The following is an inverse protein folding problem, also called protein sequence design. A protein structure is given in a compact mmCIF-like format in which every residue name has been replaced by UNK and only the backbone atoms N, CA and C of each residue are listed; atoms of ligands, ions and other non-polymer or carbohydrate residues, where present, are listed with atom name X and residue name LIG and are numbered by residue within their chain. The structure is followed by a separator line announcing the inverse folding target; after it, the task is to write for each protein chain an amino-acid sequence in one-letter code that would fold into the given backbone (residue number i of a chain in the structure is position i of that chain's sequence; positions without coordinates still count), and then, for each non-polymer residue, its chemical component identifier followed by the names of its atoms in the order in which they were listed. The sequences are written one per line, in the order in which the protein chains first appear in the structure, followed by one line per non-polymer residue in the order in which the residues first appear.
data_IF_065403128707
#
_entry.id   IF_065403128707
#
_cell.length_a   1.000
_cell.length_b   1.000
_cell.length_c   1.000
_cell.angle_alpha   90.00
_cell.angle_beta   90.00
_cell.angle_gamma   90.00
#
_symmetry.space_group_name_H-M   'P 1'
#
loop_
_entity.id
_entity.type
_entity.pdbx_description
1 polymer ?
#
# COMPACT_ATOMS: atom_id res chain seq x y z
N UNK A 1 33.33 -1.70 -33.53
CA UNK A 1 32.08 -1.55 -32.30
C UNK A 1 32.00 0.08 -31.77
N UNK A 2 30.98 0.44 -32.16
CA UNK A 2 31.32 2.08 -32.02
C UNK A 2 30.81 3.16 -30.92
N UNK A 3 31.35 3.63 -30.21
CA UNK A 3 31.40 4.63 -28.93
C UNK A 3 29.80 4.95 -28.94
N UNK A 4 29.29 5.08 -30.00
CA UNK A 4 27.55 5.83 -29.53
C UNK A 4 26.83 4.49 -29.00
N UNK A 5 27.19 3.13 -29.64
CA UNK A 5 26.48 2.52 -29.26
C UNK A 5 26.05 1.66 -27.64
N UNK A 6 27.72 2.10 -27.01
CA UNK A 6 27.50 2.10 -25.67
C UNK A 6 27.06 3.12 -24.70
N UNK A 7 27.18 4.28 -25.09
CA UNK A 7 26.77 4.97 -24.85
C UNK A 7 25.04 5.13 -24.58
N UNK A 8 24.58 4.68 -25.75
CA UNK A 8 22.87 4.41 -25.52
C UNK A 8 22.90 3.37 -24.75
N UNK A 9 23.41 2.35 -24.39
CA UNK A 9 23.38 1.04 -23.94
C UNK A 9 23.77 1.30 -22.38
N UNK A 10 24.08 2.23 -22.25
CA UNK A 10 24.61 3.22 -20.74
C UNK A 10 23.73 3.88 -20.15
N UNK A 11 22.67 4.64 -21.06
CA UNK A 11 21.30 5.59 -20.98
C UNK A 11 20.43 4.90 -20.53
N UNK A 12 20.10 3.91 -21.65
CA UNK A 12 19.07 2.86 -21.70
C UNK A 12 19.41 2.09 -20.36
N UNK A 13 20.04 1.73 -19.17
CA UNK A 13 20.64 1.11 -18.07
C UNK A 13 20.39 1.81 -16.98
N UNK A 14 20.51 2.94 -16.51
CA UNK A 14 20.00 3.96 -15.92
C UNK A 14 18.71 4.65 -15.83
N UNK A 15 18.09 4.22 -17.40
CA UNK A 15 16.51 4.73 -16.75
C UNK A 15 16.10 3.03 -16.32
N UNK A 16 16.44 2.01 -16.10
CA UNK A 16 15.94 1.05 -15.43
C UNK A 16 15.96 1.47 -14.10
N UNK A 17 16.90 1.89 -13.81
CA UNK A 17 17.42 1.59 -12.29
C UNK A 17 16.77 2.13 -11.23
N UNK A 18 15.97 3.88 -12.33
CA UNK A 18 15.26 4.57 -11.12
C UNK A 18 13.63 4.32 -10.45
N UNK A 19 13.17 2.97 -11.47
CA UNK A 19 11.97 2.45 -11.02
C UNK A 19 11.82 1.53 -10.42
N UNK A 20 12.91 1.07 -9.53
CA UNK A 20 12.83 0.06 -8.32
C UNK A 20 12.91 0.57 -7.20
N UNK A 21 12.82 2.03 -7.01
CA UNK A 21 13.32 2.85 -5.51
C UNK A 21 11.48 3.42 -4.89
N UNK A 22 10.79 3.35 -5.78
CA UNK A 22 9.23 4.08 -5.66
C UNK A 22 7.94 2.90 -5.49
N UNK A 23 8.33 1.69 -4.99
CA UNK A 23 7.91 0.39 -4.91
C UNK A 23 7.97 -0.13 -3.53
N UNK A 24 7.71 0.44 -2.38
CA UNK A 24 7.65 -0.08 -1.12
C UNK A 24 6.80 0.97 0.13
N UNK A 25 5.83 1.56 -0.83
CA UNK A 25 4.51 2.20 -0.48
C UNK A 25 3.79 0.16 -0.45
N UNK A 26 3.64 -0.19 0.66
CA UNK A 26 2.83 -1.69 1.11
C UNK A 26 1.03 -1.11 -0.24
N UNK A 27 0.92 -1.78 -1.45
CA UNK A 27 -0.02 -1.39 -2.19
C UNK A 27 -0.81 -1.60 -1.30
N UNK A 28 -2.16 -1.27 -0.60
CA UNK A 28 -3.31 -1.60 -0.33
C UNK A 28 -3.85 -2.89 -0.74
N UNK A 29 -4.09 -3.64 -0.53
CA UNK A 29 -4.15 -5.19 -1.05
C UNK A 29 -5.58 -4.67 -1.77
N UNK A 30 -5.42 -5.29 -3.24
CA UNK A 30 -6.92 -5.44 -3.92
C UNK A 30 -7.86 -5.47 -3.38
N UNK A 31 -9.01 -4.66 -3.50
CA UNK A 31 -10.59 -4.05 -2.46
C UNK A 31 -10.72 -5.44 -1.95
N UNK A 32 -10.90 -5.99 -0.49
CA UNK A 32 -11.40 -7.17 -0.19
C UNK A 32 -12.85 -7.44 -0.64
N UNK A 33 -13.01 -8.70 -0.72
CA UNK A 33 -14.21 -9.19 -1.34
C UNK A 33 -15.54 -8.96 -0.54
N UNK A 34 -15.27 -8.59 0.59
CA UNK A 34 -16.15 -7.91 1.51
C UNK A 34 -15.63 -7.55 2.88
N UNK A 35 -16.06 -6.08 3.43
CA UNK A 35 -15.53 -5.61 4.47
C UNK A 35 -16.62 -5.71 5.83
N UNK A 36 -16.07 -6.01 7.12
CA UNK A 36 -17.02 -6.56 7.82
C UNK A 36 -16.21 -5.64 9.20
N UNK A 37 -17.26 -4.36 9.79
CA UNK A 37 -16.63 -3.98 10.78
C UNK A 37 -16.36 -4.85 12.12
N UNK A 38 -15.54 -4.92 12.68
CA UNK A 38 -14.82 -5.48 13.64
C UNK A 38 -14.51 -5.04 15.43
N UNK A 39 -14.92 -3.21 15.03
CA UNK A 39 -14.28 -2.84 16.16
C UNK A 39 -14.69 -1.86 16.47
N UNK A 40 -14.25 -0.57 17.04
CA UNK A 40 -14.35 0.76 17.55
C UNK A 40 -13.74 1.82 16.70
N UNK A 41 -13.37 2.70 16.75
CA UNK A 41 -12.78 3.98 16.63
C UNK A 41 -11.30 3.37 16.60
N UNK A 42 -10.83 3.75 15.64
CA UNK A 42 -9.19 4.08 15.94
C UNK A 42 -8.05 4.86 14.85
N UNK A 43 -6.85 5.05 15.17
CA UNK A 43 -6.40 6.06 14.94
C UNK A 43 -5.08 5.69 13.94
N UNK A 44 -4.46 5.94 12.51
CA UNK A 44 -3.79 5.67 12.02
C UNK A 44 -2.98 7.15 12.00
N UNK A 45 -1.12 6.41 12.69
CA UNK A 45 -0.41 7.44 12.65
C UNK A 45 -0.02 8.23 11.62
N UNK A 46 1.18 9.07 11.70
CA UNK A 46 2.17 9.37 10.77
C UNK A 46 3.38 8.52 10.05
N UNK A 47 3.60 7.98 11.34
CA UNK A 47 4.25 6.57 11.03
C UNK A 47 3.98 5.68 10.68
N UNK A 48 2.11 5.13 10.49
CA UNK A 48 1.59 4.58 9.36
C UNK A 48 1.33 3.23 10.18
N UNK A 49 1.74 3.46 11.74
CA UNK A 49 1.28 2.41 12.89
C UNK A 49 -0.33 3.08 13.51
N UNK A 50 -1.13 1.74 13.43
CA UNK A 50 -2.57 2.28 13.86
C UNK A 50 -2.56 1.90 15.50
N UNK A 51 -3.55 2.60 16.56
CA UNK A 51 -3.96 1.91 17.43
C UNK A 51 -5.38 2.05 17.65
N UNK A 52 -6.22 1.03 18.63
CA UNK A 52 -7.37 1.11 18.81
C UNK A 52 -7.98 0.01 18.06
N UNK A 53 -7.26 -1.10 17.23
CA UNK A 53 -8.33 -2.04 16.77
C UNK A 53 -7.48 -3.39 17.49
N UNK A 54 -8.71 -4.04 17.85
CA UNK A 54 -7.71 -5.70 18.15
C UNK A 54 -7.79 -6.64 17.21
N UNK A 55 -7.28 -7.38 17.66
CA UNK A 55 -6.37 -8.73 16.53
C UNK A 55 -7.48 -9.47 15.95
N UNK A 56 -7.99 -9.66 15.06
CA UNK A 56 -7.04 -9.30 13.57
C UNK A 56 -7.53 -8.74 12.56
N UNK A 57 -8.31 -7.46 13.35
CA UNK A 57 -8.78 -6.31 12.23
C UNK A 57 -7.83 -4.92 12.40
N UNK A 58 -8.00 -4.82 10.81
CA UNK A 58 -7.35 -3.21 10.94
C UNK A 58 -7.84 -1.89 10.68
N UNK A 59 -7.46 -0.70 10.80
CA UNK A 59 -7.45 0.26 11.30
C UNK A 59 -7.71 1.19 9.47
N UNK A 60 -9.34 1.62 9.26
CA UNK A 60 -9.38 1.59 7.93
C UNK A 60 -9.55 3.50 8.25
N UNK A 61 -9.06 4.53 7.77
CA UNK A 61 -9.41 5.83 8.05
C UNK A 61 -10.91 6.02 6.61
N UNK A 62 -11.46 6.84 8.08
CA UNK A 62 -12.39 7.43 7.28
C UNK A 62 -12.92 8.20 5.87
N UNK A 63 -11.79 8.83 5.96
CA UNK A 63 -11.29 9.53 4.44
C UNK A 63 -10.69 8.88 3.40
N UNK A 64 -10.74 7.36 3.31
CA UNK A 64 -10.13 7.09 2.33
C UNK A 64 -10.54 6.96 1.43
N UNK A 65 -11.64 7.40 0.88
CA UNK A 65 -12.39 7.53 -0.36
C UNK A 65 -11.55 9.27 -0.81
N UNK A 66 -11.15 9.80 0.16
CA UNK A 66 -10.80 11.18 -0.94
C UNK A 66 -9.14 10.76 -0.71
N UNK A 67 -8.76 9.47 -0.48
CA UNK A 67 -7.05 9.71 -0.41
C UNK A 67 -6.39 9.28 0.66
N UNK A 68 -7.50 9.87 1.75
CA UNK A 68 -6.31 9.69 2.85
C UNK A 68 -6.44 9.08 3.61
N UNK A 69 -5.39 8.33 3.90
CA UNK A 69 -4.81 7.21 4.87
C UNK A 69 -4.94 7.26 6.13
N UNK A 70 -4.53 8.47 6.53
CA UNK A 70 -4.13 8.65 8.09
C UNK A 70 -5.18 9.68 8.67
N UNK A 71 -4.95 9.60 10.18
CA UNK A 71 -5.80 10.05 11.10
C UNK A 71 -7.15 9.29 11.52
N UNK A 72 -8.32 9.73 11.75
CA UNK A 72 -9.30 8.76 12.29
C UNK A 72 -10.07 7.64 11.46
N UNK A 73 -10.39 6.67 11.95
CA UNK A 73 -10.81 5.35 10.99
C UNK A 73 -11.63 4.55 12.37
N UNK A 74 -11.99 3.56 11.07
CA UNK A 74 -13.01 2.35 11.69
C UNK A 74 -11.93 0.89 11.60
N UNK A 75 -11.97 0.16 12.94
CA UNK A 75 -11.95 -1.23 12.88
C UNK A 75 -12.36 -1.66 11.67
N UNK A 76 -11.93 -2.67 10.72
CA UNK A 76 -12.25 -3.67 9.84
C UNK A 76 -12.04 -4.70 9.80
N UNK A 77 -12.62 -6.46 9.39
CA UNK A 77 -11.97 -7.21 9.18
C UNK A 77 -11.74 -7.46 7.53
N UNK A 78 -10.64 -7.99 7.04
CA UNK A 78 -10.26 -7.88 5.83
C UNK A 78 -10.71 -9.68 5.32
N UNK A 79 -11.95 -10.11 4.64
CA UNK A 79 -11.87 -10.99 4.40
C UNK A 79 -10.98 -11.21 2.90
N UNK A 80 -10.02 -11.77 2.98
CA UNK A 80 -9.55 -12.39 1.30
C UNK A 80 -9.95 -13.69 1.25
N UNK A 81 -10.99 -13.74 -0.03
CA UNK A 81 -11.37 -15.52 -0.91
C UNK A 81 -9.41 -15.65 -1.13
N UNK A 82 -8.79 -16.48 -0.25
CA UNK A 82 -7.24 -16.86 -0.72
C UNK A 82 -7.78 -17.80 -2.33
N UNK A 83 -7.90 -17.21 -3.37
CA UNK A 83 -8.06 -17.82 -4.58
C UNK A 83 -6.02 -17.93 -4.89
N UNK A 84 -5.87 -18.93 -4.52
CA UNK A 84 -4.46 -20.00 -4.73
C UNK A 84 -5.27 -20.34 -6.27
N UNK A 85 -4.03 -19.72 -6.68
CA UNK A 85 -3.75 -20.20 -7.97
C UNK A 85 -2.37 -20.61 -8.73
#
# INVERSE_FOLDING_TARGET
MSRSKVLIFLFLTSVIILIEKVSTRPGLPDAPDSMVKCGQECYIKNDDSSVGCPQPCVCISNRFNENIYRGEGYCWYLYRRNTTH
#
